data_IF_099785549807
#
_entry.id   IF_099785549807
#
_cell.length_a   1.000
_cell.length_b   1.000
_cell.length_c   1.000
_cell.angle_alpha   90.00
_cell.angle_beta   90.00
_cell.angle_gamma   90.00
#
_symmetry.space_group_name_H-M   'P 1'
#
loop_
_entity.id
_entity.type
_entity.pdbx_description
1 polymer ?
#
# COMPACT_ATOMS: atom_id res chain seq x y z
N UNK A 1 3.44 -11.43 20.27
CA UNK A 1 2.78 -12.60 19.38
C UNK A 1 2.93 -13.14 18.57
N UNK A 2 2.81 -14.24 18.26
CA UNK A 2 3.41 -14.86 17.88
C UNK A 2 3.01 -14.49 15.93
N UNK A 3 4.45 -14.66 15.08
CA UNK A 3 4.16 -14.67 14.19
C UNK A 3 3.63 -15.73 13.16
N UNK A 4 3.15 -14.97 11.99
CA UNK A 4 2.14 -16.66 11.13
C UNK A 4 2.90 -18.29 11.10
N UNK A 5 3.98 -17.36 11.01
CA UNK A 5 5.31 -19.14 10.76
C UNK A 5 5.12 -19.49 12.21
N UNK A 6 5.10 -19.54 13.55
CA UNK A 6 4.76 -19.75 14.46
C UNK A 6 3.45 -20.27 15.14
N UNK A 7 2.17 -20.10 14.80
CA UNK A 7 1.29 -20.22 14.86
C UNK A 7 0.30 -21.06 14.14
N UNK A 8 -0.42 -21.91 14.06
CA UNK A 8 -1.68 -22.36 13.18
C UNK A 8 -2.75 -21.49 13.45
N UNK A 9 -3.12 -21.66 11.85
CA UNK A 9 -4.45 -20.80 11.84
C UNK A 9 -5.15 -20.66 10.62
N UNK A 10 -6.08 -20.08 10.04
CA UNK A 10 -6.95 -19.99 8.81
C UNK A 10 -7.02 -18.55 8.55
N UNK A 11 -6.76 -18.53 6.77
CA UNK A 11 -6.69 -17.38 6.26
C UNK A 11 -8.03 -17.35 5.44
N UNK A 12 -9.15 -16.17 4.96
CA UNK A 12 -9.92 -16.23 4.05
C UNK A 12 -9.54 -15.55 3.00
N UNK A 13 -9.30 -16.06 1.27
CA UNK A 13 -8.82 -15.46 0.50
C UNK A 13 -10.07 -14.71 -0.07
N UNK A 14 -9.80 -13.57 -0.94
CA UNK A 14 -10.78 -12.76 -1.70
C UNK A 14 -11.94 -13.73 -2.62
N UNK A 15 -12.02 -14.91 -2.83
CA UNK A 15 -12.71 -15.51 -2.91
C UNK A 15 -14.10 -16.53 -2.21
N UNK A 16 -13.63 -16.02 -0.85
CA UNK A 16 -14.46 -16.67 0.43
C UNK A 16 -13.93 -17.96 1.18
N UNK A 17 -13.36 -18.16 0.34
CA UNK A 17 -12.34 -19.59 0.75
C UNK A 17 -11.33 -19.91 2.12
N UNK A 18 -11.92 -20.72 2.92
CA UNK A 18 -10.65 -20.97 3.76
C UNK A 18 -9.78 -21.77 3.28
N UNK A 19 -8.17 -21.13 4.12
CA UNK A 19 -7.15 -21.43 3.50
C UNK A 19 -5.87 -22.08 5.17
N UNK A 20 -6.45 -23.28 5.87
CA UNK A 20 -5.54 -23.54 6.86
C UNK A 20 -3.85 -23.75 6.62
N UNK A 21 -3.79 -23.37 8.11
CA UNK A 21 -1.95 -23.48 8.08
C UNK A 21 -1.55 -23.91 9.02
N UNK A 22 -0.61 -24.71 9.16
CA UNK A 22 0.23 -25.28 10.22
C UNK A 22 0.73 -23.98 10.80
N UNK A 23 1.54 -24.63 12.17
CA UNK A 23 3.03 -24.19 12.68
C UNK A 23 3.97 -24.38 11.97
N UNK A 24 4.78 -23.79 11.07
CA UNK A 24 6.06 -24.18 10.55
C UNK A 24 7.32 -24.15 11.39
N UNK A 25 7.23 -23.05 12.75
CA UNK A 25 8.12 -23.00 13.78
C UNK A 25 7.57 -23.10 15.49
N UNK A 26 8.53 -23.93 16.09
CA UNK A 26 8.04 -24.07 17.61
C UNK A 26 8.77 -22.27 18.59
N UNK A 27 7.63 -21.98 19.01
CA UNK A 27 7.74 -21.03 19.49
C UNK A 27 7.14 -20.80 20.88
N UNK A 28 7.41 -20.17 22.15
CA UNK A 28 6.80 -19.58 22.96
C UNK A 28 5.85 -18.10 23.18
N UNK A 29 5.80 -17.40 21.76
CA UNK A 29 4.96 -16.44 22.11
C UNK A 29 3.64 -17.03 22.03
N UNK A 30 2.79 -16.49 22.19
CA UNK A 30 1.01 -16.34 22.19
C UNK A 30 1.03 -16.47 21.16
N UNK A 31 -0.36 -17.15 20.38
CA UNK A 31 -1.59 -16.55 19.53
C UNK A 31 -2.17 -15.69 19.50
N UNK A 32 -2.72 -14.74 18.10
CA UNK A 32 -3.48 -13.54 18.80
C UNK A 32 -4.52 -13.92 19.47
N UNK A 33 -5.43 -14.75 18.99
CA UNK A 33 -6.63 -15.25 20.09
C UNK A 33 -6.48 -15.48 21.47
N UNK A 34 -5.22 -16.26 21.68
CA UNK A 34 -4.94 -16.22 23.32
C UNK A 34 -4.29 -15.04 23.94
N UNK A 35 -3.77 -14.25 23.50
CA UNK A 35 -3.39 -12.90 23.35
C UNK A 35 -4.84 -11.89 24.01
N UNK A 36 -5.55 -11.97 22.55
CA UNK A 36 -7.20 -11.24 23.16
C UNK A 36 -7.64 -11.98 24.48
N UNK A 37 -8.05 -13.41 24.52
CA UNK A 37 -8.80 -13.80 25.54
C UNK A 37 -8.28 -13.28 26.81
N UNK A 38 -6.58 -13.62 26.98
CA UNK A 38 -5.83 -13.13 28.28
C UNK A 38 -6.21 -10.89 28.49
N UNK A 39 -6.05 -10.68 27.54
CA UNK A 39 -6.63 -8.77 27.65
C UNK A 39 -8.10 -8.81 28.21
N UNK A 40 -8.81 -9.93 27.43
CA UNK A 40 -10.04 -9.73 27.92
C UNK A 40 -10.53 -10.12 29.11
N UNK A 41 -9.70 -10.81 30.31
CA UNK A 41 -9.85 -11.78 31.13
C UNK A 41 -9.52 -10.33 32.16
N UNK A 42 -8.46 -9.42 31.50
CA UNK A 42 -7.82 -8.65 32.80
C UNK A 42 -8.71 -7.73 32.79
N UNK A 43 -9.84 -7.29 31.64
CA UNK A 43 -10.73 -6.35 31.78
C UNK A 43 -11.90 -7.10 32.44
N UNK A 44 -12.41 -8.14 33.00
CA UNK A 44 -13.22 -8.64 33.59
C UNK A 44 -13.91 -8.96 32.88
N UNK A 45 -14.01 -9.20 31.06
CA UNK A 45 -14.69 -10.09 29.76
C UNK A 45 -14.50 -11.59 29.95
N UNK A 46 -15.50 -12.18 29.65
CA UNK A 46 -15.33 -13.29 29.48
C UNK A 46 -15.94 -13.37 27.39
N UNK A 47 -14.75 -13.78 26.52
CA UNK A 47 -14.91 -13.99 24.95
C UNK A 47 -15.40 -15.66 25.13
N UNK A 48 -15.10 -16.29 25.92
CA UNK A 48 -15.51 -17.72 25.72
C UNK A 48 -14.36 -18.62 24.73
N UNK A 49 -13.48 -18.04 24.33
CA UNK A 49 -12.25 -18.40 23.03
C UNK A 49 -11.58 -19.35 24.43
N UNK A 50 -11.64 -20.50 24.73
CA UNK A 50 -10.44 -21.17 25.40
C UNK A 50 -9.97 -21.91 24.40
N UNK A 51 -10.15 -22.31 23.04
CA UNK A 51 -9.46 -23.34 21.96
C UNK A 51 -9.70 -22.49 20.56
N UNK A 52 -8.57 -23.55 19.72
CA UNK A 52 -8.83 -22.85 18.46
C UNK A 52 -9.97 -23.49 17.82
N UNK A 53 -10.53 -24.75 18.67
CA UNK A 53 -12.01 -25.44 18.44
C UNK A 53 -13.27 -24.93 18.42
N UNK A 54 -13.35 -23.82 20.06
CA UNK A 54 -13.86 -23.19 20.15
C UNK A 54 -13.93 -22.01 19.17
N UNK A 55 -13.34 -21.26 18.91
CA UNK A 55 -13.03 -19.84 17.83
C UNK A 55 -13.55 -20.90 16.40
N UNK A 56 -13.39 -21.45 16.07
CA UNK A 56 -13.47 -21.69 14.68
C UNK A 56 -15.24 -22.95 14.88
N UNK A 57 -15.67 -22.84 16.09
CA UNK A 57 -16.71 -23.21 16.41
C UNK A 57 -18.05 -21.86 15.50
N UNK A 58 -17.88 -21.30 16.34
CA UNK A 58 -18.38 -19.37 16.95
C UNK A 58 -18.02 -18.74 15.16
N UNK A 59 -16.41 -18.93 14.58
CA UNK A 59 -16.55 -18.44 13.60
C UNK A 59 -17.54 -19.24 12.21
N UNK A 60 -17.73 -20.52 12.53
CA UNK A 60 -18.52 -20.85 11.29
C UNK A 60 -19.80 -20.63 11.41
N UNK A 61 -20.15 -20.26 12.62
CA UNK A 61 -21.96 -19.88 12.78
C UNK A 61 -21.69 -18.37 12.13
N UNK A 62 -20.57 -17.49 12.11
CA UNK A 62 -20.48 -16.39 11.91
C UNK A 62 -20.62 -16.09 9.99
N UNK A 63 -20.07 -17.24 9.47
CA UNK A 63 -19.78 -17.43 8.29
C UNK A 63 -20.60 -17.92 7.67
N UNK A 64 -22.07 -18.38 7.61
CA UNK A 64 -22.98 -18.84 7.04
C UNK A 64 -23.96 -17.25 6.45
N UNK A 65 -23.90 -16.85 5.55
CA UNK A 65 -24.58 -15.57 5.30
C UNK A 65 -25.68 -16.42 4.53
N UNK A 66 -26.90 -15.65 5.00
CA UNK A 66 -28.07 -16.08 4.68
C UNK A 66 -28.73 -14.80 4.07
N UNK A 67 -28.43 -13.70 4.35
CA UNK A 67 -28.82 -12.34 3.91
C UNK A 67 -28.63 -11.97 2.30
N UNK A 68 -29.60 -10.33 2.05
CA UNK A 68 -29.39 -10.43 1.03
C UNK A 68 -28.29 -10.18 0.56
N UNK A 69 -27.47 -10.35 -1.12
CA UNK A 69 -26.52 -10.10 -1.36
C UNK A 69 -26.33 -9.03 -2.37
N UNK A 70 -25.82 -7.89 -2.29
CA UNK A 70 -25.41 -6.73 -2.80
C UNK A 70 -25.59 -6.92 -4.52
N UNK A 71 -26.62 -6.29 -5.26
CA UNK A 71 -26.64 -6.43 -6.47
C UNK A 71 -25.99 -5.45 -6.86
N UNK A 72 -25.08 -5.64 -7.89
CA UNK A 72 -24.29 -5.21 -9.29
C UNK A 72 -24.67 -3.97 -9.40
N UNK A 73 -24.80 -2.54 -9.21
CA UNK A 73 -25.33 -1.84 -9.70
C UNK A 73 -24.95 -1.15 -11.01
N UNK A 74 -24.24 -1.48 -11.87
CA UNK A 74 -23.59 -1.14 -13.02
C UNK A 74 -22.45 -0.36 -12.54
N UNK A 75 -21.62 -0.29 -14.04
CA UNK A 75 -20.47 0.94 -13.56
C UNK A 75 -20.99 2.06 -13.84
N UNK A 76 -20.78 2.97 -12.87
CA UNK A 76 -20.75 4.25 -13.15
C UNK A 76 -19.24 4.72 -13.80
N UNK A 77 -19.40 5.49 -14.54
CA UNK A 77 -18.25 5.84 -15.24
C UNK A 77 -17.75 6.92 -14.42
N UNK A 78 -16.04 6.97 -14.00
CA UNK A 78 -15.36 7.44 -13.50
C UNK A 78 -15.61 8.94 -14.14
N UNK A 79 -15.79 10.42 -13.70
CA UNK A 79 -15.57 11.50 -14.33
C UNK A 79 -13.70 11.55 -14.62
N UNK A 80 -13.53 11.76 -15.56
CA UNK A 80 -11.80 12.01 -15.83
C UNK A 80 -11.69 13.67 -15.63
N UNK A 81 -10.90 13.57 -13.95
CA UNK A 81 -10.39 14.79 -13.59
C UNK A 81 -9.64 15.42 -14.94
N UNK A 82 -9.76 16.67 -14.95
CA UNK A 82 -8.71 17.41 -15.78
C UNK A 82 -8.35 18.20 -14.90
N UNK A 83 -6.81 18.29 -15.05
CA UNK A 83 -5.85 18.68 -13.74
C UNK A 83 -5.85 20.19 -14.39
N UNK A 84 -6.12 20.95 -13.26
CA UNK A 84 -5.71 22.43 -13.45
C UNK A 84 -4.34 22.83 -14.11
N UNK A 85 -4.11 24.13 -14.22
CA UNK A 85 -2.68 24.65 -14.13
C UNK A 85 -1.57 24.05 -13.28
N UNK A 86 -0.27 23.68 -13.91
CA UNK A 86 0.70 23.48 -12.86
C UNK A 86 0.46 22.08 -12.51
N UNK A 87 -0.79 21.33 -12.67
CA UNK A 87 -1.09 20.02 -11.89
C UNK A 87 -0.82 19.10 -12.29
N UNK A 88 -0.71 18.12 -11.87
CA UNK A 88 -0.55 16.17 -12.65
C UNK A 88 -1.47 15.29 -12.01
N UNK A 89 -2.36 14.38 -12.35
CA UNK A 89 -2.44 13.48 -11.70
C UNK A 89 -1.07 12.43 -11.06
N UNK A 90 -1.41 12.52 -9.80
CA UNK A 90 -0.25 10.90 -9.53
C UNK A 90 -0.42 9.60 -9.59
N UNK A 91 -0.13 9.06 -10.24
CA UNK A 91 -0.13 7.38 -9.83
C UNK A 91 0.94 6.96 -8.88
N UNK A 92 0.73 6.22 -8.55
CA UNK A 92 1.86 5.53 -7.66
C UNK A 92 1.56 3.98 -7.31
N UNK A 93 2.69 3.09 -7.01
CA UNK A 93 2.90 1.38 -7.28
C UNK A 93 4.11 0.85 -6.65
N UNK A 94 3.81 0.27 -5.55
CA UNK A 94 5.02 -0.24 -4.62
C UNK A 94 5.49 -1.31 -5.94
N UNK A 95 6.87 -1.07 -5.44
CA UNK A 95 8.03 -1.47 -6.40
C UNK A 95 8.11 -3.14 -5.85
N UNK A 96 8.82 -4.15 -6.36
CA UNK A 96 9.03 -5.30 -5.96
C UNK A 96 10.08 -5.61 -4.23
N UNK A 97 11.34 -4.44 -4.61
CA UNK A 97 11.88 -4.11 -3.85
C UNK A 97 11.50 -2.80 -3.02
N UNK A 98 11.21 -2.71 -1.84
CA UNK A 98 10.73 -0.62 -1.29
C UNK A 98 11.42 -0.87 -0.13
N UNK A 99 10.72 0.26 0.36
CA UNK A 99 11.01 0.29 2.04
C UNK A 99 9.50 0.29 3.20
N UNK A 100 8.70 -0.87 2.23
CA UNK A 100 7.31 -0.92 2.93
C UNK A 100 7.48 -1.66 4.24
N UNK A 101 6.61 -1.94 4.63
CA UNK A 101 6.89 -2.51 6.49
C UNK A 101 7.12 -3.95 6.13
N UNK A 102 7.05 -5.06 4.89
CA UNK A 102 7.07 -6.29 4.69
C UNK A 102 8.29 -6.14 4.82
N UNK A 103 9.67 -5.45 3.95
CA UNK A 103 11.24 -5.52 4.26
C UNK A 103 11.64 -4.55 5.26
N UNK A 104 10.88 -4.55 6.12
CA UNK A 104 11.63 -3.60 7.04
C UNK A 104 12.96 -4.49 8.16
N UNK A 105 14.13 -4.41 8.06
CA UNK A 105 15.53 -4.72 8.49
C UNK A 105 15.88 -5.47 7.92
N UNK A 106 15.38 -5.72 6.34
CA UNK A 106 16.10 -6.26 5.34
C UNK A 106 16.92 -5.38 4.59
N UNK A 107 17.69 -4.66 5.26
CA UNK A 107 18.81 -3.91 4.65
C UNK A 107 19.23 -4.35 3.34
N UNK A 108 20.16 -5.62 3.14
CA UNK A 108 21.08 -6.29 2.10
C UNK A 108 19.99 -6.19 0.57
N UNK A 109 18.90 -6.70 1.02
CA UNK A 109 18.00 -6.66 0.06
C UNK A 109 17.41 -4.80 -0.37
N UNK A 110 16.77 -4.32 0.53
CA UNK A 110 16.77 -2.79 0.36
C UNK A 110 17.80 -2.38 -0.50
N UNK A 111 19.46 -2.61 -0.32
CA UNK A 111 20.01 -2.14 -1.07
C UNK A 111 20.01 -2.93 -2.35
N UNK A 112 19.49 -3.54 -2.66
CA UNK A 112 19.15 -4.23 -3.79
C UNK A 112 18.10 -3.29 -5.29
N UNK A 113 17.66 -2.69 -4.04
CA UNK A 113 16.25 -1.72 -5.06
C UNK A 113 17.16 -0.87 -5.89
N UNK A 114 16.15 -0.52 -7.16
CA UNK A 114 16.10 0.03 -8.07
C UNK A 114 16.12 1.48 -7.53
N UNK A 115 16.96 2.77 -7.92
CA UNK A 115 16.97 4.04 -7.58
C UNK A 115 15.32 4.58 -8.21
N UNK A 116 14.72 5.23 -7.05
CA UNK A 116 13.81 5.92 -7.65
C UNK A 116 13.93 7.04 -8.95
N UNK A 117 12.39 7.04 -9.61
CA UNK A 117 12.53 7.81 -10.55
C UNK A 117 10.97 8.20 -10.76
N UNK A 118 10.48 9.69 -11.53
CA UNK A 118 9.45 9.81 -12.13
C UNK A 118 9.41 9.36 -13.68
N UNK A 119 8.16 9.00 -13.63
CA UNK A 119 7.66 8.74 -15.33
C UNK A 119 6.37 9.84 -15.72
N UNK A 120 6.51 10.20 -16.86
CA UNK A 120 5.66 11.07 -17.17
C UNK A 120 5.82 10.94 -19.21
N UNK A 121 4.84 11.33 -19.47
CA UNK A 121 4.69 11.13 -21.14
C UNK A 121 5.44 12.70 -21.25
N UNK A 122 5.82 12.38 -22.99
CA UNK A 122 6.69 13.44 -23.35
C UNK A 122 5.82 14.68 -23.85
N UNK A 123 4.57 14.46 -23.98
CA UNK A 123 3.88 15.79 -24.29
C UNK A 123 3.76 16.64 -22.80
N UNK A 124 3.42 15.95 -21.56
CA UNK A 124 3.27 16.50 -20.29
C UNK A 124 4.85 16.94 -20.38
N UNK A 125 6.28 16.25 -20.65
CA UNK A 125 7.59 17.16 -20.02
C UNK A 125 7.49 18.34 -21.33
N UNK A 126 7.24 18.38 -22.19
CA UNK A 126 6.81 19.63 -23.15
C UNK A 126 6.29 20.29 -22.44
N UNK A 127 4.58 20.37 -22.40
CA UNK A 127 4.28 21.59 -21.41
C UNK A 127 4.88 21.98 -20.41
N UNK A 128 5.90 21.11 -19.49
CA UNK A 128 6.17 22.16 -17.87
C UNK A 128 7.66 22.10 -18.13
N UNK A 129 8.26 22.20 -19.33
CA UNK A 129 9.77 22.30 -20.30
C UNK A 129 10.55 21.50 -18.90
N UNK A 130 10.17 20.12 -18.65
CA UNK A 130 11.12 19.20 -18.71
C UNK A 130 11.87 18.34 -19.57
N UNK A 131 12.98 18.22 -19.29
CA UNK A 131 13.89 17.11 -20.30
C UNK A 131 14.25 15.92 -20.01
N UNK A 132 14.09 14.86 -20.33
CA UNK A 132 14.56 13.80 -19.92
C UNK A 132 16.36 13.10 -19.65
N UNK A 133 15.97 12.68 -18.21
CA UNK A 133 16.91 12.72 -17.56
C UNK A 133 16.66 13.96 -16.12
N UNK A 134 16.50 14.73 -16.72
CA UNK A 134 16.10 15.79 -15.54
C UNK A 134 15.33 15.82 -14.45
N UNK A 135 15.44 16.76 -13.84
CA UNK A 135 14.69 16.13 -12.45
C UNK A 135 13.39 17.52 -12.07
N UNK A 136 12.38 16.41 -11.21
CA UNK A 136 11.00 17.49 -11.04
C UNK A 136 10.80 17.44 -9.38
N UNK A 137 9.95 17.96 -9.15
CA UNK A 137 9.46 18.51 -7.71
C UNK A 137 7.82 18.30 -7.84
N UNK A 138 7.48 17.13 -6.68
CA UNK A 138 6.07 17.05 -6.65
C UNK A 138 5.81 17.50 -5.63
N UNK A 139 4.60 18.20 -5.49
CA UNK A 139 4.54 19.48 -4.03
C UNK A 139 3.32 19.27 -3.49
N UNK A 140 2.81 19.00 -2.33
CA UNK A 140 1.06 19.48 -1.57
C UNK A 140 1.33 20.29 -0.67
N UNK A 141 0.06 20.63 0.08
CA UNK A 141 0.46 21.21 1.02
C UNK A 141 1.27 20.58 2.47
N UNK A 142 1.50 19.56 2.54
CA UNK A 142 2.09 18.58 3.43
C UNK A 142 3.76 18.52 2.80
N UNK A 143 4.23 18.46 2.02
CA UNK A 143 5.72 18.66 1.19
C UNK A 143 5.93 18.20 -0.09
N UNK A 144 7.34 18.66 0.10
CA UNK A 144 7.62 17.34 -1.45
C UNK A 144 8.31 16.81 -1.86
N UNK A 145 8.49 15.87 -3.18
CA UNK A 145 8.96 14.66 -3.62
C UNK A 145 10.33 15.13 -4.65
N UNK A 146 11.20 14.76 -4.94
CA UNK A 146 12.16 15.47 -5.85
C UNK A 146 12.83 13.77 -6.16
N UNK A 147 12.50 13.73 -7.99
CA UNK A 147 12.67 12.79 -8.50
C UNK A 147 13.59 13.20 -9.73
N UNK A 148 14.36 12.53 -10.15
CA UNK A 148 15.09 12.74 -11.94
C UNK A 148 13.73 12.06 -12.62
N UNK A 149 13.64 11.89 -14.18
CA UNK A 149 12.50 12.06 -15.20
C UNK A 149 13.01 11.03 -15.62
N UNK A 150 12.25 9.86 -16.17
CA UNK A 150 12.17 9.78 -17.40
C UNK A 150 11.43 9.37 -18.12
N UNK A 151 11.54 9.35 -19.71
CA UNK A 151 10.34 9.78 -20.32
C UNK A 151 9.52 8.77 -20.15
N UNK A 152 7.40 8.45 -20.43
CA UNK A 152 7.64 7.30 -20.91
C UNK A 152 6.55 7.69 -21.66
N UNK A 153 6.01 6.61 -22.54
CA UNK A 153 4.63 6.81 -22.92
C UNK A 153 3.91 6.17 -22.37
N UNK A 154 2.89 7.48 -21.84
CA UNK A 154 1.70 7.56 -20.96
C UNK A 154 0.12 8.57 -21.12
N UNK A 155 -0.30 8.50 -20.37
CA UNK A 155 -1.64 9.80 -20.70
C UNK A 155 -0.52 10.56 -20.00
N UNK A 156 -1.22 11.67 -20.82
CA UNK A 156 -0.27 13.56 -20.47
C UNK A 156 -1.66 13.97 -19.15
N UNK A 157 -0.56 14.54 -18.65
CA UNK A 157 -0.69 14.99 -16.96
C UNK A 157 -0.68 13.89 -16.38
N UNK A 158 -0.49 12.95 -16.28
CA UNK A 158 -0.48 11.89 -15.34
C UNK A 158 1.39 11.84 -14.88
N UNK A 159 1.83 11.52 -13.59
CA UNK A 159 3.30 11.13 -12.98
C UNK A 159 2.80 10.11 -12.61
N UNK A 160 3.94 9.18 -12.81
CA UNK A 160 3.88 7.85 -12.15
C UNK A 160 5.60 8.05 -11.00
N UNK A 161 5.00 7.15 -10.23
CA UNK A 161 6.18 7.33 -9.06
C UNK A 161 6.20 6.05 -8.04
N UNK A 162 7.59 5.68 -7.52
CA UNK A 162 7.51 4.23 -6.85
C UNK A 162 6.43 4.65 -5.53
N UNK A 163 5.35 4.30 -4.78
CA UNK A 163 4.71 4.34 -3.80
C UNK A 163 5.71 4.28 -2.37
N UNK A 164 6.38 3.46 -1.81
CA UNK A 164 7.56 3.51 -0.93
C UNK A 164 8.90 2.70 -1.36
N UNK A 165 9.66 3.50 -1.37
CA UNK A 165 11.03 3.57 -1.98
C UNK A 165 12.11 4.90 -1.89
N UNK A 166 13.25 4.26 -1.94
CA UNK A 166 14.08 5.53 -1.33
C UNK A 166 13.70 7.01 -2.34
N UNK A 167 13.74 8.30 -1.33
CA UNK A 167 13.28 9.24 -1.77
C UNK A 167 12.05 9.45 -2.72
N UNK A 168 10.92 8.32 -2.25
CA UNK A 168 9.93 8.34 -3.09
C UNK A 168 8.77 7.91 -2.16
N UNK A 169 8.26 8.57 -0.91
CA UNK A 169 7.56 8.16 0.10
C UNK A 169 6.62 9.14 -0.09
N UNK A 170 5.41 8.47 -0.98
CA UNK A 170 4.00 9.01 -1.24
C UNK A 170 3.84 10.00 -0.02
N UNK A 171 2.76 8.33 0.37
CA UNK A 171 1.82 8.65 1.29
C UNK A 171 2.45 9.75 2.29
N UNK A 172 3.90 9.38 3.17
CA UNK A 172 4.47 10.26 3.61
C UNK A 172 5.05 11.49 3.60
N UNK A 173 5.23 11.62 2.68
CA UNK A 173 5.76 13.04 2.22
C UNK A 173 4.75 14.23 1.37
N UNK A 174 3.59 13.90 0.85
CA UNK A 174 3.44 14.32 0.25
C UNK A 174 1.55 14.48 0.62
N UNK A 175 0.95 13.03 2.14
CA UNK A 175 0.11 12.93 1.93
C UNK A 175 -1.25 12.48 1.12
N UNK A 176 -1.02 12.24 0.33
CA UNK A 176 -1.92 11.61 -0.85
C UNK A 176 -1.39 10.20 -1.75
N UNK A 177 -2.57 9.60 -2.31
CA UNK A 177 -2.46 8.42 -2.75
C UNK A 177 -2.79 8.48 -4.64
N UNK A 178 -2.61 7.51 -5.18
CA UNK A 178 -2.75 7.51 -6.69
C UNK A 178 -4.24 8.02 -7.12
N UNK A 179 -4.37 8.50 -8.17
CA UNK A 179 -5.77 9.70 -8.33
C UNK A 179 -5.37 11.31 -7.78
N UNK A 180 -4.82 11.16 -6.59
CA UNK A 180 -4.41 12.44 -6.20
C UNK A 180 -4.14 13.81 -7.27
N UNK A 181 -4.22 14.86 -7.20
CA UNK A 181 -3.76 15.98 -7.74
C UNK A 181 -2.03 16.38 -7.07
N UNK A 182 -1.41 16.61 -7.59
CA UNK A 182 -0.46 17.19 -7.18
C UNK A 182 0.74 18.43 -7.95
N UNK A 183 1.20 19.58 -7.75
CA UNK A 183 1.83 20.42 -8.31
C UNK A 183 3.13 19.73 -8.91
N UNK A 184 3.40 19.95 -10.15
CA UNK A 184 4.25 19.75 -11.03
C UNK A 184 5.44 20.63 -11.35
N UNK A 185 6.60 20.71 -10.95
CA UNK A 185 8.05 22.20 -10.73
C UNK A 185 9.02 21.03 -11.49
N UNK A 186 9.04 21.92 -12.71
CA UNK A 186 11.03 21.58 -13.09
C UNK A 186 11.74 21.75 -12.15
N UNK A 187 12.56 20.70 -11.97
CA UNK A 187 14.11 21.22 -10.71
C UNK A 187 15.28 21.16 -11.66
N UNK A 188 15.69 22.36 -11.67
CA UNK A 188 17.38 22.43 -12.13
C UNK A 188 18.62 21.55 -11.58
N UNK A 189 18.51 21.24 -10.40
CA UNK A 189 19.11 20.10 -9.38
C UNK A 189 18.49 19.18 -8.64
N UNK A 190 19.10 17.88 -8.80
CA UNK A 190 18.94 16.77 -8.39
C UNK A 190 20.23 16.55 -7.27
N UNK A 191 19.96 17.11 -5.79
CA UNK A 191 20.70 16.93 -4.99
C UNK A 191 20.88 15.34 -4.58
N UNK A 192 21.98 14.91 -4.69
CA UNK A 192 22.16 13.38 -4.55
C UNK A 192 22.78 13.01 -3.26
#
# INVERSE_FOLDING_TARGET
MAPVSEKPGTFINWEGRLRPFGQALVSHDMPDWEVLGKVAQVMGVELGIDSLKSLYAEANELMDWDGKRVTFAGDTPAELVTPPDKQVVITCHKTQIDEGLLQVGATDMQAAGRASFARISPETAQEFGITDGGAISLITDRGQIQLPVVLTKMPQRVVWVPECSAGSHVYESLGVTSGALVQLEPNAEVQQ
#
